data_IF_783909924853
#
_entry.id   IF_783909924853
#
_cell.length_a   1.000
_cell.length_b   1.000
_cell.length_c   1.000
_cell.angle_alpha   90.00
_cell.angle_beta   90.00
_cell.angle_gamma   90.00
#
_symmetry.space_group_name_H-M   'P 1'
#
loop_
_entity.id
_entity.type
_entity.pdbx_description
1 polymer ?
#
# COMPACT_ATOMS: atom_id res chain seq x y z
N UNK A 1 0.82 10.94 14.19
CA UNK A 1 0.79 10.74 12.60
C UNK A 1 0.37 12.20 12.66
N UNK A 2 1.11 12.61 11.49
CA UNK A 2 0.68 13.44 10.77
C UNK A 2 1.20 13.91 9.07
N UNK A 3 1.10 14.75 8.21
CA UNK A 3 0.97 14.69 6.49
C UNK A 3 2.03 14.23 6.25
N UNK A 4 3.47 14.73 6.83
CA UNK A 4 4.91 14.06 6.38
C UNK A 4 4.83 12.70 7.02
N UNK A 5 4.93 12.06 7.86
CA UNK A 5 4.50 10.99 8.35
C UNK A 5 3.60 9.93 7.46
N UNK A 6 2.71 10.37 6.91
CA UNK A 6 1.78 9.90 5.86
C UNK A 6 2.59 10.00 4.34
N UNK A 7 2.89 10.58 4.58
CA UNK A 7 3.80 10.44 3.04
C UNK A 7 4.83 9.44 2.91
N UNK A 8 5.80 10.02 4.03
CA UNK A 8 6.89 8.78 4.51
C UNK A 8 6.91 7.32 4.01
N UNK A 9 5.29 6.95 5.36
CA UNK A 9 5.35 5.58 4.82
C UNK A 9 4.49 5.31 3.27
N UNK A 10 4.31 6.30 2.98
CA UNK A 10 3.65 5.70 1.56
C UNK A 10 4.57 5.71 0.34
N UNK A 11 5.89 6.01 0.23
CA UNK A 11 7.00 5.80 0.28
C UNK A 11 7.72 4.17 0.49
N UNK A 12 7.71 4.42 1.57
CA UNK A 12 7.73 3.09 2.08
C UNK A 12 7.07 1.79 1.31
N UNK A 13 5.41 1.71 1.34
CA UNK A 13 4.73 1.28 0.93
C UNK A 13 5.34 1.42 -0.85
N UNK A 14 5.43 2.25 -1.86
CA UNK A 14 5.42 2.46 -3.25
C UNK A 14 6.84 1.67 -3.70
N UNK A 15 7.89 1.86 -2.43
CA UNK A 15 9.32 0.82 -2.69
C UNK A 15 9.21 -0.20 -3.02
N UNK A 16 8.23 -0.75 -1.59
CA UNK A 16 7.60 -2.53 -1.80
C UNK A 16 7.26 -3.14 -3.07
N UNK A 17 5.94 -1.74 -3.19
CA UNK A 17 5.79 -2.87 -4.71
C UNK A 17 6.00 -2.46 -5.73
N UNK A 18 7.55 -1.39 -5.81
CA UNK A 18 8.15 -1.45 -6.87
C UNK A 18 9.21 -2.67 -6.85
N UNK A 19 9.42 -3.56 -6.67
CA UNK A 19 10.35 -4.57 -6.36
C UNK A 19 9.50 -5.47 -6.83
N UNK A 20 8.00 -5.92 -6.49
CA UNK A 20 7.18 -6.79 -6.36
C UNK A 20 5.90 -6.98 -7.86
N UNK A 21 6.13 -5.41 -8.15
CA UNK A 21 5.13 -4.91 -8.77
C UNK A 21 3.65 -5.18 -7.98
N UNK A 22 3.22 -6.15 -7.45
CA UNK A 22 1.61 -6.44 -7.01
C UNK A 22 2.18 -7.26 -5.96
N UNK A 23 1.30 -7.16 -4.70
CA UNK A 23 1.17 -7.46 -3.28
C UNK A 23 0.22 -7.90 -2.80
N UNK A 24 0.19 -8.45 -1.66
CA UNK A 24 -1.42 -8.83 -0.93
C UNK A 24 -1.49 -7.56 0.47
N UNK A 25 -2.07 -7.38 0.91
CA UNK A 25 -2.40 -6.52 1.96
C UNK A 25 -1.52 -6.62 2.88
N UNK A 26 -1.73 -8.06 3.60
CA UNK A 26 -1.03 -8.67 4.75
C UNK A 26 0.14 -8.90 4.24
N UNK A 27 0.60 -9.05 3.13
CA UNK A 27 2.43 -9.55 2.53
C UNK A 27 2.89 -7.60 2.84
N UNK A 28 1.92 -7.12 2.42
CA UNK A 28 2.53 -5.80 2.40
C UNK A 28 3.19 -4.90 3.62
N UNK A 29 2.03 -5.54 4.62
CA UNK A 29 2.19 -5.05 5.87
C UNK A 29 3.25 -5.55 6.65
N UNK A 30 3.48 -6.72 6.09
CA UNK A 30 4.50 -7.86 7.07
C UNK A 30 6.17 -7.27 6.40
N UNK A 31 5.58 -6.44 5.09
CA UNK A 31 7.28 -6.10 4.41
C UNK A 31 7.54 -4.47 4.81
N UNK A 32 6.59 -4.00 5.44
CA UNK A 32 6.96 -2.43 5.35
C UNK A 32 7.12 -2.47 7.01
N UNK A 33 5.98 -3.52 7.30
CA UNK A 33 6.20 -3.20 8.97
C UNK A 33 5.26 -2.12 9.78
N UNK A 34 4.05 -1.63 8.74
CA UNK A 34 3.34 -0.54 8.90
C UNK A 34 1.92 -1.36 9.78
N UNK A 35 1.60 -0.39 10.76
CA UNK A 35 0.22 -0.90 11.60
C UNK A 35 -0.77 -0.60 10.27
N UNK A 36 -1.96 -1.34 10.57
CA UNK A 36 -3.04 -0.87 10.11
C UNK A 36 -3.37 0.67 9.45
N UNK A 37 -3.51 1.55 10.46
CA UNK A 37 -4.02 3.05 10.41
C UNK A 37 -2.75 3.53 9.72
N UNK A 38 -1.46 2.85 9.43
CA UNK A 38 -0.53 3.48 8.60
C UNK A 38 -0.67 3.02 7.67
N UNK A 39 -0.95 2.08 7.01
CA UNK A 39 -1.05 1.35 5.73
C UNK A 39 -2.21 1.72 5.32
N UNK A 40 -3.08 1.92 5.93
CA UNK A 40 -4.95 2.60 5.04
C UNK A 40 -4.32 4.19 4.81
N UNK A 41 -3.88 4.78 5.33
CA UNK A 41 -3.44 6.09 5.36
C UNK A 41 -2.56 6.17 4.16
N UNK A 42 -1.40 5.81 3.93
CA UNK A 42 -0.56 5.58 3.06
C UNK A 42 -1.46 5.23 1.78
N UNK A 43 -1.50 4.29 1.81
CA UNK A 43 -2.77 3.32 -0.02
C UNK A 43 -3.81 4.64 -0.14
N UNK A 44 -4.35 4.83 0.57
CA UNK A 44 -4.93 6.44 0.28
C UNK A 44 -4.40 7.38 -0.42
N UNK A 45 -3.34 7.55 -0.05
CA UNK A 45 -2.34 9.05 -0.20
C UNK A 45 -2.25 8.56 -1.92
N UNK A 46 -1.35 7.38 -1.69
CA UNK A 46 -1.02 6.82 -3.07
C UNK A 46 -2.16 6.50 -4.14
N UNK A 47 -3.21 5.98 -4.23
CA UNK A 47 -4.77 5.92 -4.70
C UNK A 47 -4.77 7.40 -5.40
N UNK A 48 -5.09 8.31 -4.14
CA UNK A 48 -5.23 9.94 -4.47
C UNK A 48 -4.41 10.43 -5.73
N UNK A 49 -2.87 9.93 -5.61
CA UNK A 49 -2.15 10.50 -6.66
C UNK A 49 -2.04 9.59 -7.79
N UNK A 50 -2.83 8.83 -7.78
CA UNK A 50 -3.21 7.31 -9.13
C UNK A 50 -2.16 6.55 -9.32
N UNK A 51 -0.97 6.60 -8.24
CA UNK A 51 0.27 5.60 -7.85
C UNK A 51 -0.14 4.30 -7.76
N UNK A 52 -1.25 3.93 -7.40
CA UNK A 52 -1.85 2.38 -7.31
C UNK A 52 -3.06 2.21 -7.80
N UNK A 53 -3.10 1.09 -7.78
CA UNK A 53 -4.23 0.38 -8.13
C UNK A 53 -4.57 -0.58 -6.89
N UNK A 54 -5.82 -1.09 -6.15
CA UNK A 54 -6.44 -1.74 -5.55
C UNK A 54 -7.61 -2.75 -6.03
N UNK A 55 -7.25 -4.32 -6.07
CA UNK A 55 -8.03 -4.66 -6.34
C UNK A 55 -8.33 -5.72 -5.16
N UNK A 56 -10.14 -6.23 -4.91
CA UNK A 56 -10.14 -7.11 -3.74
C UNK A 56 -10.16 -8.99 -4.84
N UNK A 57 -9.28 -9.66 -3.81
CA UNK A 57 -8.94 -10.73 -4.17
C UNK A 57 -10.67 -11.73 -3.20
N UNK A 58 -11.53 -11.86 -3.84
CA UNK A 58 -12.72 -12.56 -3.25
C UNK A 58 -12.20 -14.10 -2.75
N UNK A 59 -11.34 -14.58 -3.05
CA UNK A 59 -11.05 -16.29 -2.35
C UNK A 59 -9.99 -15.76 -0.99
N UNK A 60 -9.49 -14.86 -0.74
CA UNK A 60 -8.92 -14.92 0.16
C UNK A 60 -9.28 -13.55 0.78
N UNK A 61 -10.13 -12.85 0.70
CA UNK A 61 -10.37 -12.00 1.54
C UNK A 61 -9.34 -11.09 1.98
N UNK A 62 -8.50 -10.71 0.69
CA UNK A 62 -7.86 -9.53 1.15
C UNK A 62 -7.47 -8.76 -0.19
N UNK A 63 -6.92 -7.58 -0.22
CA UNK A 63 -6.78 -6.67 -0.96
C UNK A 63 -5.59 -6.55 -1.30
N UNK A 64 -5.13 -6.94 -3.06
CA UNK A 64 -4.24 -6.65 -3.75
C UNK A 64 -3.82 -5.25 -4.29
N UNK A 65 -2.48 -5.07 -4.10
CA UNK A 65 -2.07 -3.65 -4.19
C UNK A 65 -1.22 -3.95 -5.41
N UNK A 66 -0.98 -3.04 -6.31
CA UNK A 66 -0.62 -2.88 -7.60
C UNK A 66 -0.27 -1.60 -8.31
N UNK A 67 1.51 -1.41 -8.33
CA UNK A 67 1.90 -0.12 -8.93
C UNK A 67 0.75 0.47 -10.09
N UNK A 68 0.02 1.70 -10.05
CA UNK A 68 -0.29 1.96 -11.52
C UNK A 68 0.67 1.90 -12.49
N UNK A 69 0.31 1.77 -13.76
CA UNK A 69 1.86 2.33 -15.07
C UNK A 69 0.67 2.78 -16.29
#
# INVERSE_FOLDING_TARGET
MNIDTIGYNAGLVWNALNEAEAMGLKQLKKVTKLKDKEMCLALGWLAREGKILIAENEDEKDLIISLAK
#
